data_IF_028956614986
#
_entry.id   IF_028956614986
#
_cell.length_a   1.000
_cell.length_b   1.000
_cell.length_c   1.000
_cell.angle_alpha   90.00
_cell.angle_beta   90.00
_cell.angle_gamma   90.00
#
_symmetry.space_group_name_H-M   'P 1'
#
loop_
_entity.id
_entity.type
_entity.pdbx_description
1 polymer ?
#
# COMPACT_ATOMS: atom_id res chain seq x y z
N UNK A 1 11.63 12.02 -38.54
CA UNK A 1 11.78 10.98 -37.12
C UNK A 1 12.82 11.01 -37.03
N UNK A 2 13.94 11.28 -36.05
CA UNK A 2 15.32 11.02 -35.66
C UNK A 2 15.62 10.37 -34.58
N UNK A 3 15.91 9.66 -34.17
CA UNK A 3 16.32 8.73 -33.53
C UNK A 3 18.00 9.10 -33.38
N UNK A 4 18.64 10.36 -32.26
CA UNK A 4 19.79 10.34 -32.00
C UNK A 4 20.34 9.70 -30.95
N UNK A 5 21.25 8.46 -31.72
CA UNK A 5 21.49 7.83 -29.49
C UNK A 5 23.15 8.50 -29.80
N UNK A 6 22.87 9.63 -28.65
CA UNK A 6 23.99 9.96 -28.28
C UNK A 6 25.12 8.73 -27.94
N UNK A 7 26.29 8.53 -28.89
CA UNK A 7 27.98 7.62 -28.18
C UNK A 7 28.33 8.32 -27.74
N UNK A 8 28.13 7.89 -26.03
CA UNK A 8 29.08 7.88 -24.81
C UNK A 8 30.55 7.47 -25.01
N UNK A 9 30.92 7.88 -26.26
CA UNK A 9 32.56 6.71 -26.82
C UNK A 9 33.05 7.88 -25.99
N UNK A 10 33.59 7.39 -24.44
CA UNK A 10 34.80 7.87 -23.87
C UNK A 10 35.88 7.00 -24.02
N UNK A 11 36.71 7.64 -24.97
CA UNK A 11 37.97 7.77 -25.56
C UNK A 11 38.85 7.83 -24.62
N UNK A 12 39.08 7.04 -23.46
CA UNK A 12 40.02 6.98 -22.33
C UNK A 12 41.20 6.60 -22.53
N UNK A 13 42.00 8.09 -23.16
CA UNK A 13 43.00 7.80 -23.26
C UNK A 13 43.80 7.24 -22.46
N UNK A 14 44.47 6.84 -21.58
CA UNK A 14 45.30 5.87 -20.81
C UNK A 14 46.39 6.27 -21.22
N UNK A 15 46.96 7.49 -21.17
CA UNK A 15 48.38 7.85 -21.09
C UNK A 15 49.39 7.34 -19.94
N UNK A 16 50.52 7.48 -19.89
CA UNK A 16 51.12 7.16 -18.74
C UNK A 16 51.16 7.91 -17.80
N UNK A 17 51.04 6.99 -16.75
CA UNK A 17 50.38 8.46 -15.22
C UNK A 17 51.43 9.60 -14.88
N UNK A 18 51.11 10.78 -15.40
CA UNK A 18 52.10 11.47 -14.50
C UNK A 18 52.24 11.93 -13.46
N UNK A 19 53.05 12.04 -12.27
CA UNK A 19 53.25 12.36 -10.90
C UNK A 19 52.00 13.10 -10.07
N UNK A 20 51.33 14.09 -10.95
CA UNK A 20 50.63 14.68 -10.58
C UNK A 20 49.14 14.45 -10.27
N UNK A 21 49.45 13.20 -11.41
CA UNK A 21 47.34 12.56 -11.50
C UNK A 21 47.84 11.40 -10.16
N UNK A 22 48.79 10.97 -9.94
CA UNK A 22 49.27 9.81 -8.86
C UNK A 22 48.28 11.00 -7.48
N UNK A 23 49.04 12.50 -7.37
CA UNK A 23 48.53 13.14 -6.42
C UNK A 23 47.14 13.19 -6.04
N UNK A 24 46.55 13.67 -7.40
CA UNK A 24 44.76 13.65 -7.27
C UNK A 24 44.06 11.77 -7.11
N UNK A 25 44.41 11.17 -7.66
CA UNK A 25 43.86 9.62 -7.35
C UNK A 25 43.93 9.69 -5.71
N UNK A 26 45.28 9.77 -5.46
CA UNK A 26 45.61 9.37 -3.92
C UNK A 26 44.40 10.36 -2.86
N UNK A 27 44.70 11.56 -3.26
CA UNK A 27 43.68 12.30 -2.94
C UNK A 27 42.23 11.93 -2.91
N UNK A 28 41.60 11.62 -3.67
CA UNK A 28 40.27 10.76 -4.37
C UNK A 28 40.08 9.80 -3.16
N UNK A 29 40.81 9.07 -2.72
CA UNK A 29 40.69 7.50 -2.30
C UNK A 29 41.12 7.84 -1.05
N UNK A 30 41.94 8.62 -0.50
CA UNK A 30 41.71 9.44 0.88
C UNK A 30 40.48 9.91 1.85
N UNK A 31 40.18 10.64 0.25
CA UNK A 31 38.59 11.68 0.81
C UNK A 31 37.22 10.80 0.28
N UNK A 32 37.44 9.45 -0.16
CA UNK A 32 36.65 8.50 -0.17
C UNK A 32 36.85 7.66 0.76
N UNK A 33 37.88 7.48 1.83
CA UNK A 33 37.66 6.61 3.24
C UNK A 33 37.77 7.29 3.89
N UNK A 34 37.64 8.99 3.65
CA UNK A 34 37.12 9.60 5.03
C UNK A 34 36.02 9.68 4.97
N UNK A 35 35.52 9.40 3.62
CA UNK A 35 33.79 9.14 3.79
C UNK A 35 32.63 7.93 4.55
N UNK A 36 33.34 6.88 3.94
CA UNK A 36 33.16 5.59 4.47
C UNK A 36 33.85 5.61 6.14
N UNK A 37 34.24 6.18 6.75
CA UNK A 37 35.10 6.02 7.76
C UNK A 37 33.90 6.76 9.11
N UNK A 38 33.64 7.73 7.95
CA UNK A 38 32.03 8.92 8.82
C UNK A 38 30.91 8.40 8.99
N UNK A 39 30.98 7.35 8.00
CA UNK A 39 29.79 6.54 7.66
C UNK A 39 29.92 5.82 9.34
N UNK A 40 30.70 5.00 9.55
CA UNK A 40 30.63 3.93 10.52
C UNK A 40 30.08 4.65 11.85
N UNK A 41 30.33 6.16 12.12
CA UNK A 41 30.11 6.58 13.51
C UNK A 41 28.32 7.26 13.00
N UNK A 42 28.05 6.70 11.85
CA UNK A 42 26.80 7.39 11.87
C UNK A 42 25.53 6.94 12.79
N UNK A 43 24.47 7.18 13.47
CA UNK A 43 23.66 6.41 14.19
C UNK A 43 22.43 5.83 12.83
N UNK A 44 22.85 4.23 13.31
CA UNK A 44 21.83 3.38 12.36
C UNK A 44 20.52 3.79 12.03
N UNK A 45 19.81 3.85 11.23
CA UNK A 45 18.64 4.24 10.41
C UNK A 45 17.69 2.78 10.39
N UNK A 46 18.42 1.90 10.67
CA UNK A 46 17.74 0.64 10.63
C UNK A 46 16.98 0.21 11.74
N UNK A 47 15.39 0.16 11.22
CA UNK A 47 14.33 -0.19 12.04
C UNK A 47 13.93 -1.75 12.56
N UNK A 48 14.16 -2.26 13.64
CA UNK A 48 13.83 -3.48 14.16
C UNK A 48 12.66 -4.36 14.07
N UNK A 49 12.16 -4.56 13.28
CA UNK A 49 10.80 -5.24 13.28
C UNK A 49 10.95 -6.67 14.06
N UNK A 50 10.24 -7.52 14.43
CA UNK A 50 8.69 -6.43 15.30
C UNK A 50 8.74 -5.66 16.12
N UNK A 51 10.30 -5.25 17.11
CA UNK A 51 9.85 -4.45 18.21
C UNK A 51 9.51 -3.22 17.53
N UNK A 52 10.10 -2.57 17.17
CA UNK A 52 9.79 -1.52 16.77
C UNK A 52 8.81 -1.21 14.98
N UNK A 53 7.80 -0.89 14.86
CA UNK A 53 7.06 -0.70 13.66
C UNK A 53 7.25 0.27 13.09
N UNK A 54 7.42 0.67 11.72
CA UNK A 54 7.25 1.87 11.06
C UNK A 54 5.70 2.50 10.67
N UNK A 55 6.20 3.45 11.31
CA UNK A 55 5.11 4.23 10.70
C UNK A 55 4.47 4.80 8.95
N UNK A 56 3.39 3.83 8.68
CA UNK A 56 3.03 3.76 7.92
C UNK A 56 2.10 5.26 7.26
N UNK A 57 2.61 5.30 5.83
CA UNK A 57 2.02 7.05 5.25
C UNK A 57 0.44 6.92 4.93
N UNK A 58 -0.65 7.79 5.30
CA UNK A 58 -1.96 7.66 5.07
C UNK A 58 -2.23 6.82 3.73
N UNK A 59 -1.59 7.43 2.60
CA UNK A 59 -1.91 6.36 1.48
C UNK A 59 -1.30 4.81 1.48
N UNK A 60 -1.01 4.13 2.63
CA UNK A 60 -0.44 2.94 2.51
C UNK A 60 -1.61 1.66 1.93
N UNK A 61 -1.29 0.82 1.00
CA UNK A 61 -2.05 -0.13 0.19
C UNK A 61 -1.66 -1.64 1.01
N UNK A 62 -2.35 -1.74 1.99
CA UNK A 62 -1.89 -3.09 3.02
C UNK A 62 -2.63 -3.93 2.55
N UNK A 63 -3.55 -4.85 4.12
CA UNK A 63 -4.32 -5.75 3.81
C UNK A 63 -5.62 -5.16 3.18
N UNK A 64 -6.20 -6.32 2.90
CA UNK A 64 -7.88 -5.63 2.68
C UNK A 64 -8.47 -6.05 3.56
N UNK A 65 -9.90 -5.45 3.98
CA UNK A 65 -11.36 -5.73 5.02
C UNK A 65 -12.36 -5.20 4.71
N UNK A 66 -12.95 -5.84 4.89
CA UNK A 66 -14.90 -5.47 5.11
C UNK A 66 -15.33 -5.12 6.28
N UNK A 67 -15.89 -3.99 5.88
CA UNK A 67 -16.21 -3.13 6.79
C UNK A 67 -17.49 -3.10 7.56
N UNK A 68 -18.24 -2.93 8.80
CA UNK A 68 -19.55 -2.62 9.32
C UNK A 68 -20.05 -1.28 8.81
N UNK A 69 -21.22 -0.80 9.54
CA UNK A 69 -22.02 0.23 9.24
C UNK A 69 -21.54 0.09 10.89
N UNK A 70 -21.02 1.54 11.62
CA UNK A 70 -20.60 1.71 12.92
C UNK A 70 -22.15 1.77 13.79
N UNK A 71 -23.09 2.70 13.07
CA UNK A 71 -24.39 3.12 13.44
C UNK A 71 -25.42 1.72 13.54
N UNK A 72 -25.63 0.72 12.47
CA UNK A 72 -26.31 -0.34 12.47
C UNK A 72 -25.96 -1.80 12.59
N UNK A 73 -24.04 -1.69 13.14
CA UNK A 73 -23.69 -3.09 13.10
C UNK A 73 -24.19 -3.77 11.91
N UNK A 74 -24.89 -3.27 10.55
CA UNK A 74 -24.77 -3.81 9.33
C UNK A 74 -23.74 -4.03 8.39
N UNK A 75 -23.45 -5.39 7.91
CA UNK A 75 -22.30 -5.07 6.74
C UNK A 75 -22.36 -4.17 5.80
N UNK A 76 -21.28 -3.60 5.57
CA UNK A 76 -21.54 -2.50 4.21
C UNK A 76 -21.18 -3.26 3.01
N UNK A 77 -21.60 -4.45 2.75
CA UNK A 77 -21.25 -5.32 1.56
C UNK A 77 -22.78 -5.35 1.03
N UNK A 78 -23.15 -4.96 -0.40
CA UNK A 78 -24.63 -5.19 -0.98
C UNK A 78 -24.38 -6.47 -1.92
N UNK A 79 -23.23 -6.43 -2.06
CA UNK A 79 -22.99 -7.74 -2.62
C UNK A 79 -23.56 -7.80 -4.54
N UNK A 80 -22.74 -6.01 -5.09
CA UNK A 80 -23.05 -5.73 -6.34
C UNK A 80 -22.05 -6.72 -7.14
N UNK A 81 -20.70 -7.16 -6.94
CA UNK A 81 -20.00 -7.78 -7.71
C UNK A 81 -19.02 -6.92 -8.58
N UNK A 82 -18.97 -5.49 -7.99
CA UNK A 82 -18.41 -4.58 -8.91
C UNK A 82 -16.74 -4.59 -8.34
N UNK A 83 -16.19 -4.95 -7.52
CA UNK A 83 -14.91 -5.36 -6.75
C UNK A 83 -14.43 -6.63 -8.03
N UNK A 84 -15.32 -7.67 -8.17
CA UNK A 84 -14.82 -8.82 -8.57
C UNK A 84 -14.93 -8.77 -10.48
N UNK A 85 -15.71 -7.95 -10.87
CA UNK A 85 -15.42 -7.81 -12.12
C UNK A 85 -14.11 -6.53 -12.53
N UNK A 86 -13.85 -5.62 -11.65
CA UNK A 86 -12.75 -4.40 -11.75
C UNK A 86 -11.11 -5.33 -11.37
N UNK A 87 -11.30 -6.71 -10.87
CA UNK A 87 -10.00 -7.15 -10.33
C UNK A 87 -9.39 -7.48 -11.60
N UNK A 88 -8.04 -7.43 -12.21
CA UNK A 88 -7.40 -7.61 -13.04
C UNK A 88 -6.96 -9.17 -12.46
N UNK A 89 -6.39 -9.41 -11.17
CA UNK A 89 -6.08 -11.27 -11.37
C UNK A 89 -7.27 -11.92 -11.19
N UNK A 90 -8.55 -11.16 -10.88
CA UNK A 90 -9.71 -12.07 -11.03
C UNK A 90 -10.01 -12.99 -9.37
N UNK A 91 -9.32 -12.14 -8.39
CA UNK A 91 -8.94 -13.46 -7.07
C UNK A 91 -10.08 -13.00 -6.20
N UNK A 92 -11.26 -12.13 -6.28
CA UNK A 92 -12.24 -11.73 -5.61
C UNK A 92 -13.14 -12.36 -6.16
N UNK A 93 -14.18 -13.32 -5.16
CA UNK A 93 -15.57 -13.84 -6.03
C UNK A 93 -16.88 -13.33 -5.02
N UNK A 94 -17.89 -13.04 -5.49
CA UNK A 94 -18.94 -12.34 -4.56
C UNK A 94 -20.42 -13.29 -4.66
N UNK A 95 -20.84 -13.62 -4.31
CA UNK A 95 -22.40 -14.40 -4.26
C UNK A 95 -23.43 -13.50 -3.92
N UNK A 96 -24.01 -13.11 -4.05
CA UNK A 96 -25.39 -11.77 -4.22
C UNK A 96 -26.62 -12.74 -3.04
N UNK A 97 -26.77 -12.41 -2.21
CA UNK A 97 -28.15 -12.82 -1.55
C UNK A 97 -29.17 -11.52 -1.73
N UNK A 98 -29.91 -12.10 -1.97
CA UNK A 98 -31.76 -10.70 -2.53
C UNK A 98 -32.36 -11.04 -1.00
N UNK A 99 -32.39 -9.77 -0.36
CA UNK A 99 -33.50 -9.66 0.81
C UNK A 99 -34.38 -8.97 0.05
N UNK A 100 -35.58 -8.48 1.05
CA UNK A 100 -36.48 -7.62 0.86
C UNK A 100 -35.83 -6.29 1.14
N UNK A 101 -35.13 -5.73 2.17
CA UNK A 101 -34.77 -4.44 2.33
C UNK A 101 -33.86 -4.47 1.97
N UNK A 102 -33.07 -5.23 1.80
CA UNK A 102 -31.12 -4.40 1.34
C UNK A 102 -30.78 -6.01 0.61
N UNK A 103 -29.83 -5.53 -0.17
CA UNK A 103 -29.00 -6.73 -0.60
C UNK A 103 -27.95 -7.23 0.18
N UNK A 104 -27.55 -8.09 0.24
CA UNK A 104 -26.07 -8.61 0.76
C UNK A 104 -24.86 -9.70 0.29
N UNK A 105 -23.61 -9.49 0.74
CA UNK A 105 -23.08 -10.21 0.04
C UNK A 105 -23.29 -12.28 0.86
N UNK A 106 -24.01 -12.95 0.16
CA UNK A 106 -23.85 -14.62 0.74
C UNK A 106 -22.62 -14.77 1.27
N UNK A 107 -21.95 -14.82 -0.15
CA UNK A 107 -20.03 -15.54 0.13
C UNK A 107 -19.52 -14.13 -0.10
N UNK A 108 -18.01 -14.09 0.16
CA UNK A 108 -17.63 -13.18 -0.55
C UNK A 108 -15.74 -13.74 -0.19
N UNK A 109 -15.42 -13.96 -1.28
CA UNK A 109 -13.86 -14.59 -1.29
C UNK A 109 -12.65 -13.58 -1.59
N UNK A 110 -11.74 -13.94 -1.03
CA UNK A 110 -10.13 -13.55 -1.76
C UNK A 110 -9.19 -14.49 -1.40
N UNK A 111 -8.39 -13.85 -3.17
CA UNK A 111 -7.29 -15.35 -2.80
C UNK A 111 -6.22 -14.23 -2.69
N UNK A 112 -6.01 -14.05 -1.03
CA UNK A 112 -4.84 -12.91 -1.22
C UNK A 112 -3.27 -13.20 -1.62
N UNK A 113 -3.04 -14.14 -1.82
CA UNK A 113 -1.67 -14.42 -2.69
C UNK A 113 -1.73 -13.88 -3.86
N UNK A 114 -2.65 -13.85 -4.44
CA UNK A 114 -2.68 -13.42 -6.00
C UNK A 114 -2.71 -12.11 -5.95
N UNK A 115 -3.43 -11.66 -5.10
CA UNK A 115 -3.70 -10.27 -5.09
C UNK A 115 -2.36 -9.02 -5.07
N UNK A 116 -2.71 -8.11 -6.49
CA UNK A 116 -1.50 -7.05 -6.82
C UNK A 116 -2.10 -5.88 -5.61
N UNK A 117 -2.70 -5.79 -4.37
CA UNK A 117 -3.29 -4.60 -3.91
C UNK A 117 -3.12 -3.21 -4.85
N UNK A 118 -3.93 -3.34 -6.30
CA UNK A 118 -3.75 -2.31 -6.85
C UNK A 118 -5.07 -1.31 -6.43
N UNK A 119 -5.65 -1.44 -5.61
CA UNK A 119 -6.71 -0.34 -4.54
C UNK A 119 -8.15 -0.48 -5.86
N UNK A 120 -8.38 -1.06 -7.00
CA UNK A 120 -9.10 -1.02 -7.88
C UNK A 120 -10.42 -1.17 -7.26
N UNK A 121 -10.57 -2.22 -6.67
CA UNK A 121 -11.95 -2.78 -5.48
C UNK A 121 -12.16 -1.73 -4.75
N UNK A 122 -11.41 -1.12 -4.02
CA UNK A 122 -11.78 -0.39 -3.38
C UNK A 122 -12.13 1.10 -4.34
N UNK A 123 -11.94 1.38 -5.23
CA UNK A 123 -12.19 3.04 -5.84
C UNK A 123 -13.48 2.67 -6.38
N UNK A 124 -14.11 1.38 -6.75
CA UNK A 124 -15.32 0.64 -7.52
C UNK A 124 -16.70 0.96 -6.38
N UNK A 125 -16.16 0.55 -5.05
CA UNK A 125 -16.98 0.29 -3.79
C UNK A 125 -18.18 1.37 -4.08
N UNK A 126 -19.18 1.31 -3.94
CA UNK A 126 -20.44 2.30 -3.81
C UNK A 126 -20.96 2.72 -2.41
N UNK A 127 -20.17 1.59 -1.75
CA UNK A 127 -21.10 1.23 0.09
C UNK A 127 -19.82 1.77 0.65
N UNK A 128 -18.31 1.60 0.43
CA UNK A 128 -16.95 1.50 1.23
C UNK A 128 -17.08 0.41 1.84
N UNK A 129 -17.70 -0.73 1.39
CA UNK A 129 -17.52 -2.21 2.23
C UNK A 129 -16.35 -2.66 2.17
N UNK A 130 -15.37 -2.67 0.82
CA UNK A 130 -14.14 -3.24 0.86
C UNK A 130 -12.90 -1.70 1.16
N UNK A 131 -12.21 -2.02 1.89
CA UNK A 131 -11.22 -0.98 2.20
C UNK A 131 -9.77 -1.68 2.55
N UNK A 132 -8.50 -0.90 2.21
CA UNK A 132 -7.35 -1.03 2.65
C UNK A 132 -7.02 -0.96 4.37
N UNK A 133 -6.36 -1.83 4.53
CA UNK A 133 -5.58 -1.58 5.97
C UNK A 133 -3.97 -1.23 6.11
N UNK A 134 -3.46 -0.35 7.14
CA UNK A 134 -2.18 -0.10 7.49
C UNK A 134 -1.75 -1.22 8.39
N UNK A 135 -1.78 -2.49 7.46
CA UNK A 135 -0.99 -3.60 7.93
C UNK A 135 -1.24 -4.47 6.97
N UNK A 136 -0.02 -5.63 6.79
CA UNK A 136 0.56 -6.05 5.73
C UNK A 136 0.88 -7.33 6.76
N UNK A 137 1.01 -7.09 7.72
CA UNK A 137 0.95 -8.39 8.43
C UNK A 137 0.22 -9.80 8.77
N UNK A 138 1.01 -10.86 7.42
CA UNK A 138 -0.35 -12.02 7.36
C UNK A 138 0.71 -12.84 7.23
N UNK A 139 2.07 -13.58 7.55
CA UNK A 139 2.69 -14.44 7.75
C UNK A 139 1.93 -15.80 7.89
N UNK A 140 1.95 -16.36 7.23
CA UNK A 140 1.40 -17.71 6.71
C UNK A 140 2.28 -19.30 6.15
N UNK A 141 2.47 -20.50 6.49
CA UNK A 141 3.36 -21.43 6.54
C UNK A 141 2.55 -22.30 4.75
N UNK A 142 0.77 -22.16 5.39
CA UNK A 142 -0.14 -22.63 4.44
C UNK A 142 -0.66 -21.58 3.48
N UNK A 143 -0.57 -21.84 2.08
CA UNK A 143 -1.29 -20.73 1.03
C UNK A 143 -2.80 -21.07 1.19
N UNK A 144 -3.55 -22.28 1.45
CA UNK A 144 -5.25 -21.95 1.72
C UNK A 144 -5.16 -20.93 2.91
N UNK A 145 -4.45 -20.67 4.00
CA UNK A 145 -4.95 -19.39 4.83
C UNK A 145 -5.08 -18.26 4.25
N UNK A 146 -4.31 -18.39 2.94
CA UNK A 146 -4.23 -16.84 2.56
C UNK A 146 -5.66 -16.84 1.23
N UNK A 147 -6.22 -17.97 1.11
CA UNK A 147 -8.32 -17.37 0.71
C UNK A 147 -8.96 -16.98 2.23
N UNK A 148 -9.24 -16.00 1.94
CA UNK A 148 -9.72 -15.50 3.02
C UNK A 148 -11.14 -14.97 2.12
N UNK A 149 -12.16 -15.53 3.59
CA UNK A 149 -13.71 -15.52 3.66
C UNK A 149 -14.39 -14.06 4.44
N UNK A 150 -15.34 -13.96 3.93
CA UNK A 150 -15.99 -12.83 4.34
C UNK A 150 -15.59 -12.54 5.85
N UNK A 151 -15.87 -13.42 6.80
CA UNK A 151 -16.09 -13.56 8.30
C UNK A 151 -14.21 -12.85 8.25
N UNK A 152 -13.15 -13.78 7.98
CA UNK A 152 -11.61 -13.35 7.99
C UNK A 152 -11.53 -11.95 8.16
N UNK A 153 -12.17 -11.11 6.57
CA UNK A 153 -12.16 -9.83 5.76
C UNK A 153 -12.89 -9.14 6.69
N UNK A 154 -13.95 -9.35 7.39
CA UNK A 154 -14.13 -8.59 8.92
C UNK A 154 -13.41 -8.50 9.81
N UNK A 155 -12.76 -9.60 10.45
CA UNK A 155 -11.99 -9.53 11.34
C UNK A 155 -11.10 -9.03 11.30
N UNK A 156 -10.48 -8.87 9.50
CA UNK A 156 -9.33 -7.97 9.81
C UNK A 156 -9.90 -6.35 10.07
N UNK A 157 -11.02 -6.15 9.14
CA UNK A 157 -11.42 -4.74 9.43
C UNK A 157 -11.77 -4.32 11.16
N UNK A 158 -12.16 -4.95 11.68
CA UNK A 158 -12.26 -4.81 13.15
C UNK A 158 -10.65 -4.84 14.11
N UNK A 159 -9.62 -5.54 13.62
CA UNK A 159 -8.66 -5.12 14.40
C UNK A 159 -7.54 -4.20 13.68
N UNK A 160 -7.82 -4.06 12.09
CA UNK A 160 -6.74 -2.92 12.08
C UNK A 160 -7.00 -1.77 11.61
N UNK A 161 -6.51 -0.41 11.65
CA UNK A 161 -6.59 0.94 11.41
C UNK A 161 -7.01 1.38 9.63
N UNK A 162 -8.16 1.36 9.34
CA UNK A 162 -7.92 1.72 8.02
C UNK A 162 -7.03 2.84 7.57
N UNK A 163 -6.44 2.65 6.18
CA UNK A 163 -5.82 3.78 5.57
C UNK A 163 -7.16 4.87 4.77
N UNK A 164 -5.81 6.24 4.70
CA UNK A 164 -6.82 6.53 3.87
C UNK A 164 -7.54 6.12 2.41
N UNK A 165 -7.45 5.53 1.74
CA UNK A 165 -7.72 4.71 0.74
C UNK A 165 -8.90 4.56 0.58
N UNK A 166 -10.19 5.11 1.86
CA UNK A 166 -11.20 4.50 2.31
C UNK A 166 -12.37 5.02 1.75
N UNK A 167 -12.94 4.67 0.68
CA UNK A 167 -14.20 4.84 -0.43
C UNK A 167 -13.42 5.24 -1.94
N UNK A 168 -14.68 5.21 -2.85
CA UNK A 168 -14.45 5.49 -3.91
C UNK A 168 -14.18 7.26 -4.25
N UNK A 169 -13.25 7.13 -4.79
CA UNK A 169 -12.45 8.57 -5.11
C UNK A 169 -13.22 8.76 -5.92
N UNK A 170 -13.47 8.83 -7.08
CA UNK A 170 -14.89 8.96 -7.98
C UNK A 170 -16.22 9.71 -7.18
N UNK A 171 -16.67 9.05 -6.00
CA UNK A 171 -17.68 9.97 -5.48
C UNK A 171 -17.09 11.29 -4.33
N UNK A 172 -15.99 10.57 -3.85
CA UNK A 172 -15.51 11.98 -3.13
C UNK A 172 -14.79 13.05 -4.30
N UNK A 173 -14.38 13.06 -4.96
CA UNK A 173 -14.52 14.10 -6.53
C UNK A 173 -16.05 14.61 -6.84
N UNK A 174 -16.68 14.20 -6.96
CA UNK A 174 -17.80 14.38 -7.04
C UNK A 174 -18.79 15.54 -6.22
N UNK A 175 -18.88 14.47 -4.70
CA UNK A 175 -19.29 15.22 -3.66
C UNK A 175 -17.95 16.24 -2.92
N UNK A 176 -18.98 17.74 -2.70
CA UNK A 176 -18.03 18.56 -2.13
C UNK A 176 -17.58 17.65 -0.41
N UNK A 177 -16.75 18.74 0.21
CA UNK A 177 -16.01 17.83 1.09
C UNK A 177 -17.10 18.56 1.92
N UNK A 178 -17.70 17.49 2.67
CA UNK A 178 -18.57 18.17 3.95
C UNK A 178 -17.55 18.68 4.67
N UNK A 179 -18.03 20.15 5.06
CA UNK A 179 -17.50 20.99 5.99
C UNK A 179 -17.21 19.69 7.52
N UNK A 180 -15.96 19.97 7.51
CA UNK A 180 -15.51 19.16 8.42
C UNK A 180 -16.12 19.46 9.64
N UNK A 181 -17.12 18.42 10.55
CA UNK A 181 -17.81 18.49 11.50
C UNK A 181 -16.57 19.09 12.58
N UNK A 182 -16.91 20.45 13.23
CA UNK A 182 -16.00 21.20 13.94
C UNK A 182 -16.14 20.36 15.08
N UNK A 183 -14.70 19.27 15.39
CA UNK A 183 -14.57 18.78 16.47
C UNK A 183 -14.04 19.70 17.26
N UNK A 184 -15.55 20.44 18.50
CA UNK A 184 -15.02 20.93 19.27
C UNK A 184 -13.98 20.40 20.17
N UNK A 185 -12.89 21.91 20.53
CA UNK A 185 -11.89 21.36 21.14
C UNK A 185 -12.38 21.23 22.55
N UNK A 186 -11.72 19.97 23.53
CA UNK A 186 -11.45 20.23 24.90
C UNK A 186 -10.00 20.32 25.05
N UNK A 187 -9.75 21.81 24.99
CA UNK A 187 -8.79 22.23 25.93
C UNK A 187 -9.27 21.92 27.48
N UNK A 188 -8.17 21.34 28.33
CA UNK A 188 -8.18 21.15 29.80
C UNK A 188 -7.65 20.32 30.12
#
# INVERSE_FOLDING_TARGET
MGSNPARVGANLKVGPYQGTEIITIVGAVVRAMGATLKNLFRKPITVHYPTTQRQYPSRYRGLLALTYDKETGEENCIGCRLCEYVCPPAVIKVEMLKAEKRNYAKTFTLELYACEFCELCVQVCPTDAIVMMKSFDMPTADRREMLLDKDRLHAIGLKYEPSWATGNLLRDMQTPPKAAAKTGGHAE
#
